data_IF_092523597771
#
_entry.id   IF_092523597771
#
_cell.length_a   1.000
_cell.length_b   1.000
_cell.length_c   1.000
_cell.angle_alpha   90.00
_cell.angle_beta   90.00
_cell.angle_gamma   90.00
#
_symmetry.space_group_name_H-M   'P 1'
#
loop_
_entity.id
_entity.type
_entity.pdbx_description
1 polymer ?
#
# COMPACT_ATOMS: atom_id res chain seq x y z
N UNK A 1 8.52 5.40 -23.40
CA UNK A 1 8.55 4.27 -22.77
C UNK A 1 8.95 4.32 -20.89
N UNK A 2 7.92 4.16 -20.29
CA UNK A 2 7.83 4.65 -18.88
C UNK A 2 9.36 3.75 -18.42
N UNK A 3 10.17 4.17 -17.58
CA UNK A 3 10.98 2.96 -17.44
C UNK A 3 10.00 2.53 -15.78
N UNK A 4 9.57 3.86 -14.97
CA UNK A 4 8.85 3.47 -14.07
C UNK A 4 7.62 4.20 -13.81
N UNK A 5 6.15 3.75 -13.34
CA UNK A 5 5.26 4.43 -12.96
C UNK A 5 5.78 5.85 -11.93
N UNK A 6 6.46 6.02 -11.47
CA UNK A 6 6.89 6.80 -10.31
C UNK A 6 7.34 8.18 -11.32
N UNK A 7 7.78 7.78 -12.58
CA UNK A 7 8.09 8.52 -13.62
C UNK A 7 7.22 9.40 -14.32
N UNK A 8 5.73 8.93 -14.75
CA UNK A 8 4.83 9.45 -15.06
C UNK A 8 4.15 10.51 -14.23
N UNK A 9 3.70 11.52 -14.78
CA UNK A 9 3.00 12.64 -14.40
C UNK A 9 1.25 12.39 -13.89
N UNK A 10 1.12 12.85 -12.87
CA UNK A 10 -0.30 12.60 -12.11
C UNK A 10 -1.32 12.22 -13.16
N UNK A 11 -1.57 13.23 -14.31
CA UNK A 11 -2.42 13.41 -15.09
C UNK A 11 -2.11 11.85 -16.32
N UNK A 12 -0.73 11.74 -16.81
CA UNK A 12 -0.52 10.47 -17.39
C UNK A 12 -1.21 9.42 -16.68
N UNK A 13 -0.96 8.93 -15.28
CA UNK A 13 -1.20 7.95 -14.27
C UNK A 13 -2.41 7.98 -14.66
N UNK A 14 -3.67 9.08 -14.18
CA UNK A 14 -5.22 8.78 -14.41
C UNK A 14 -6.06 8.42 -15.40
N UNK A 15 -5.08 9.16 -16.74
CA UNK A 15 -5.36 8.82 -17.94
C UNK A 15 -5.19 7.17 -18.33
N UNK A 16 -4.16 6.55 -17.81
CA UNK A 16 -3.75 4.90 -17.70
C UNK A 16 -4.58 4.59 -17.06
N UNK A 17 -4.77 4.96 -15.97
CA UNK A 17 -5.57 4.05 -15.13
C UNK A 17 -6.88 3.85 -15.46
N UNK A 18 -7.68 5.06 -15.85
CA UNK A 18 -8.87 4.78 -16.22
C UNK A 18 -9.01 4.22 -18.04
N UNK A 19 -7.82 4.03 -18.58
CA UNK A 19 -8.16 2.97 -19.95
C UNK A 19 -8.73 1.70 -19.60
N UNK A 20 -8.55 0.58 -20.57
CA UNK A 20 -8.87 -0.51 -20.84
C UNK A 20 -7.00 -1.20 -20.22
N UNK A 21 -6.16 -0.55 -20.24
CA UNK A 21 -4.71 -1.02 -20.18
C UNK A 21 -4.62 -1.87 -18.95
N UNK A 22 -4.10 -2.83 -18.45
CA UNK A 22 -4.19 -3.59 -17.88
C UNK A 22 -3.42 -3.39 -16.81
N UNK A 23 -2.52 -2.46 -16.67
CA UNK A 23 -1.36 -2.03 -15.68
C UNK A 23 -1.66 -0.33 -16.22
N UNK A 24 -1.81 0.45 -14.77
CA UNK A 24 -1.83 0.62 -13.66
C UNK A 24 -3.33 -0.38 -13.04
N UNK A 25 -3.45 -1.04 -12.18
CA UNK A 25 -4.60 -1.38 -11.81
C UNK A 25 -4.79 -1.06 -10.22
N UNK A 26 -5.69 -1.57 -9.97
CA UNK A 26 -6.22 -1.23 -8.09
C UNK A 26 -4.50 -1.22 -7.25
N UNK A 27 -3.76 -2.18 -7.56
CA UNK A 27 -2.95 -1.88 -6.81
C UNK A 27 -1.84 -1.09 -6.78
N UNK A 28 -1.63 -0.98 -8.39
CA UNK A 28 -0.87 -0.19 -8.77
C UNK A 28 -1.50 1.44 -7.94
N UNK A 29 -2.77 1.27 -7.94
CA UNK A 29 -3.33 2.92 -7.18
C UNK A 29 -3.05 2.70 -5.67
N UNK A 30 -3.50 1.80 -4.95
CA UNK A 30 -2.82 1.64 -3.93
C UNK A 30 -1.65 1.85 -3.16
N UNK A 31 -0.75 1.45 -3.67
CA UNK A 31 1.00 1.85 -3.67
C UNK A 31 0.93 3.72 -3.75
N UNK A 32 0.85 4.49 -4.56
CA UNK A 32 0.37 5.01 -4.90
C UNK A 32 -0.62 5.96 -3.74
N UNK A 33 -1.46 5.58 -3.06
CA UNK A 33 -2.44 6.69 -2.16
C UNK A 33 -1.78 6.25 -0.92
N UNK A 34 -0.89 4.98 -0.56
CA UNK A 34 -0.50 4.91 0.51
C UNK A 34 0.79 5.96 0.96
N UNK A 35 1.64 5.84 -0.14
CA UNK A 35 2.86 6.89 -0.79
C UNK A 35 2.26 8.24 -0.39
N UNK A 36 1.29 8.87 -1.02
CA UNK A 36 0.65 9.84 -0.31
C UNK A 36 0.57 9.96 0.96
N UNK A 37 -0.10 9.26 1.49
CA UNK A 37 -0.43 8.97 3.22
C UNK A 37 0.92 8.92 3.81
N UNK A 38 1.94 8.81 3.89
CA UNK A 38 3.12 8.18 4.09
C UNK A 38 3.88 10.11 3.95
N UNK A 39 3.87 10.73 3.10
CA UNK A 39 4.48 11.92 2.25
C UNK A 39 3.39 13.03 3.44
N UNK A 40 2.28 13.13 3.61
CA UNK A 40 2.11 13.75 4.49
C UNK A 40 2.01 13.67 6.33
N UNK A 41 2.12 12.34 6.61
CA UNK A 41 2.99 12.29 7.99
C UNK A 41 4.65 12.77 7.58
N UNK A 42 5.00 12.44 6.38
CA UNK A 42 6.57 13.12 6.72
C UNK A 42 6.38 14.80 6.46
N UNK A 43 5.72 15.40 6.28
CA UNK A 43 5.24 16.68 6.07
C UNK A 43 4.93 17.37 7.54
N UNK A 44 4.22 16.80 8.29
CA UNK A 44 4.27 17.45 9.65
C UNK A 44 5.30 17.16 10.20
N UNK A 45 6.64 16.18 10.37
CA UNK A 45 7.60 15.89 10.53
C UNK A 45 8.56 17.37 10.29
N UNK A 46 8.69 17.69 9.33
CA UNK A 46 8.96 18.43 8.40
C UNK A 46 8.77 19.85 9.35
N UNK A 47 7.47 20.06 9.43
CA UNK A 47 6.76 21.00 10.01
C UNK A 47 7.16 21.29 11.94
N UNK A 48 7.73 19.90 12.43
CA UNK A 48 8.10 20.16 13.77
C UNK A 48 9.17 20.57 13.69
N UNK A 49 10.08 19.43 12.83
CA UNK A 49 11.75 19.87 13.47
C UNK A 49 12.07 21.03 13.52
N UNK A 50 13.18 21.16 14.65
CA UNK A 50 13.28 22.99 14.72
C UNK A 50 12.90 23.51 15.99
N UNK A 51 11.39 23.26 15.92
CA UNK A 51 11.16 24.17 16.71
C UNK A 51 11.09 23.80 18.49
N UNK A 52 11.34 25.24 18.80
CA UNK A 52 12.02 24.74 20.68
C UNK A 52 11.27 24.20 21.11
N UNK A 53 9.64 24.35 20.82
CA UNK A 53 8.62 23.70 22.05
C UNK A 53 7.99 22.44 21.35
N UNK A 54 9.10 21.45 20.63
CA UNK A 54 9.36 20.08 20.36
C UNK A 54 10.87 19.52 20.47
N UNK A 55 11.21 20.39 20.76
CA UNK A 55 13.39 20.03 21.38
C UNK A 55 13.29 18.50 21.91
N UNK A 56 12.49 18.53 22.75
CA UNK A 56 12.24 17.11 23.83
C UNK A 56 12.19 15.86 22.72
N UNK A 57 11.59 15.99 21.46
CA UNK A 57 11.43 14.60 20.40
C UNK A 57 12.33 14.75 19.29
N UNK A 58 13.54 16.39 19.44
CA UNK A 58 14.49 16.46 17.86
C UNK A 58 14.85 15.39 17.46
N UNK A 59 15.19 14.67 18.58
CA UNK A 59 16.57 13.19 18.04
C UNK A 59 15.24 12.19 17.34
N UNK A 60 13.86 11.79 17.56
CA UNK A 60 13.54 10.96 17.39
C UNK A 60 12.70 11.35 16.07
N UNK A 61 12.22 12.66 15.98
CA UNK A 61 11.87 13.40 14.64
C UNK A 61 12.58 13.24 13.33
N UNK A 62 14.12 13.17 13.50
CA UNK A 62 15.08 13.29 12.59
C UNK A 62 15.28 11.74 12.14
N UNK A 63 14.92 10.46 13.37
CA UNK A 63 15.05 9.41 12.88
C UNK A 63 13.52 9.14 12.22
N UNK A 64 12.37 9.41 12.66
CA UNK A 64 11.19 9.72 11.66
C UNK A 64 11.34 9.69 10.49
N UNK A 65 11.81 10.96 10.12
CA UNK A 65 12.08 11.91 9.12
C UNK A 65 12.87 10.66 8.12
N UNK A 66 14.34 10.02 8.27
CA UNK A 66 14.56 9.07 7.73
C UNK A 66 13.81 7.51 7.30
N UNK A 67 13.20 7.65 8.16
CA UNK A 67 11.98 6.11 8.19
C UNK A 67 11.01 6.35 7.18
N UNK A 68 10.46 7.60 7.31
CA UNK A 68 9.31 7.71 6.52
C UNK A 68 9.89 8.25 5.02
N UNK A 69 10.42 8.90 5.02
CA UNK A 69 11.59 9.11 3.32
C UNK A 69 11.46 7.75 2.47
N UNK A 70 12.03 7.04 3.52
CA UNK A 70 12.53 5.43 2.59
C UNK A 70 11.17 4.58 2.35
N UNK A 71 10.16 4.86 3.58
CA UNK A 71 9.07 4.22 3.30
C UNK A 71 8.04 4.89 1.93
N UNK A 72 8.21 6.27 2.32
CA UNK A 72 7.27 6.41 1.17
C UNK A 72 8.29 6.12 -0.29
N UNK A 73 9.54 6.11 -0.04
CA UNK A 73 9.71 5.74 -1.77
C UNK A 73 9.55 4.10 -1.85
N UNK A 74 9.55 3.35 -0.89
CA UNK A 74 9.12 1.60 -1.48
C UNK A 74 7.99 1.28 -1.46
N UNK A 75 7.12 2.51 -0.82
CA UNK A 75 5.46 2.56 -0.99
C UNK A 75 5.43 2.90 -2.26
N UNK A 76 6.14 3.64 -3.03
CA UNK A 76 6.10 4.14 -4.68
C UNK A 76 6.08 3.29 -5.45
N UNK A 77 7.58 2.50 -5.02
CA UNK A 77 8.14 1.42 -6.04
C UNK A 77 7.02 0.27 -5.82
N UNK A 78 5.95 0.03 -4.80
CA UNK A 78 4.84 -0.84 -5.31
C UNK A 78 3.91 -0.86 -6.53
N UNK A 79 4.03 0.89 -6.85
CA UNK A 79 3.11 0.13 -8.10
C UNK A 79 4.01 -0.44 -9.35
N UNK A 80 5.02 -0.32 -9.12
CA UNK A 80 5.64 -1.54 -10.47
C UNK A 80 5.97 -2.80 -9.92
N UNK A 81 6.37 -2.90 -8.88
CA UNK A 81 6.20 -4.34 -8.39
C UNK A 81 4.84 -5.40 -8.60
N UNK A 82 3.96 -4.38 -8.50
CA UNK A 82 2.10 -4.91 -8.41
C UNK A 82 2.06 -5.09 -10.21
N UNK A 83 2.50 -4.28 -11.10
CA UNK A 83 2.27 -4.70 -12.35
C UNK A 83 3.26 -5.74 -12.69
N UNK A 84 4.51 -5.46 -12.03
CA UNK A 84 5.24 -6.62 -13.28
C UNK A 84 4.79 -8.07 -12.10
N UNK A 85 4.19 -7.92 -11.01
CA UNK A 85 3.32 -9.42 -10.25
C UNK A 85 2.32 -9.96 -11.13
N UNK A 86 1.48 -9.03 -11.65
CA UNK A 86 0.29 -9.19 -12.55
C UNK A 86 0.60 -9.71 -13.72
N UNK A 87 1.73 -9.67 -14.23
CA UNK A 87 2.32 -9.74 -15.89
C UNK A 87 2.08 -11.29 -16.21
N UNK A 88 2.44 -12.41 -15.30
CA UNK A 88 2.51 -13.71 -15.75
C UNK A 88 1.22 -14.53 -15.50
N UNK A 89 0.16 -13.47 -14.86
CA UNK A 89 -0.68 -13.98 -14.26
C UNK A 89 -1.92 -13.63 -15.33
N UNK A 90 -1.64 -12.40 -16.01
CA UNK A 90 -2.21 -11.81 -17.09
C UNK A 90 -2.02 -12.54 -18.60
N UNK A 91 -0.86 -12.97 -18.55
CA UNK A 91 -0.40 -14.21 -19.81
C UNK A 91 -1.16 -15.29 -19.67
N UNK A 92 -1.13 -15.78 -18.46
CA UNK A 92 -1.46 -17.11 -17.97
C UNK A 92 -3.53 -16.84 -18.28
N UNK A 93 -4.07 -16.10 -18.67
CA UNK A 93 -5.63 -16.13 -18.92
C UNK A 93 -5.27 -16.19 -20.64
N UNK A 94 -4.93 -16.27 -21.38
CA UNK A 94 -4.52 -15.82 -22.66
C UNK A 94 -4.03 -17.03 -23.03
N UNK A 95 -3.61 -18.37 -22.26
CA UNK A 95 -3.12 -19.53 -22.88
C UNK A 95 -3.78 -20.29 -23.19
N UNK A 96 -3.52 -21.07 -24.45
CA UNK A 96 -4.90 -21.80 -24.78
C UNK A 96 -5.02 -23.86 -24.07
N UNK A 97 -6.56 -23.84 -24.25
CA UNK A 97 -6.85 -24.47 -23.27
C UNK A 97 -8.48 -25.96 -24.49
N UNK A 98 -7.37 -26.12 -25.70
CA UNK A 98 -7.99 -27.00 -26.31
C UNK A 98 -7.81 -28.51 -26.41
N UNK A 99 -7.25 -28.87 -25.90
CA UNK A 99 -6.31 -30.36 -25.49
C UNK A 99 -6.17 -30.30 -23.90
N UNK A 100 -6.08 -31.32 -23.17
CA UNK A 100 -5.97 -31.77 -22.11
C UNK A 100 -4.41 -31.75 -21.72
N UNK A 101 -3.48 -31.89 -22.14
CA UNK A 101 -2.14 -31.03 -22.26
C UNK A 101 -2.21 -29.71 -21.93
N UNK A 102 -2.78 -28.71 -23.11
CA UNK A 102 -2.62 -27.45 -22.85
C UNK A 102 -3.46 -26.69 -21.82
N UNK A 103 -4.84 -27.31 -20.99
CA UNK A 103 -5.29 -27.29 -19.85
C UNK A 103 -4.38 -27.12 -18.58
N UNK A 104 -4.00 -28.73 -18.51
CA UNK A 104 -2.50 -28.96 -17.75
C UNK A 104 -1.27 -28.54 -17.30
N UNK A 105 -0.70 -27.78 -18.49
CA UNK A 105 -0.08 -26.61 -18.48
C UNK A 105 -0.68 -25.31 -18.23
N UNK A 106 -1.69 -24.90 -18.70
CA UNK A 106 -1.92 -23.55 -18.36
C UNK A 106 -2.42 -23.52 -16.55
N UNK A 107 -2.91 -24.50 -16.04
CA UNK A 107 -3.06 -24.86 -14.79
C UNK A 107 -1.93 -24.74 -13.88
N UNK A 108 -0.49 -25.38 -14.82
CA UNK A 108 0.27 -25.17 -13.88
C UNK A 108 0.81 -23.63 -13.82
N UNK A 109 0.80 -23.25 -15.03
CA UNK A 109 1.32 -21.48 -15.36
C UNK A 109 0.61 -20.58 -14.00
N UNK A 110 -0.70 -21.20 -14.35
CA UNK A 110 -1.77 -20.11 -13.75
C UNK A 110 -1.13 -20.33 -12.13
N UNK A 111 -1.09 -21.52 -11.43
CA UNK A 111 -0.57 -21.82 -9.63
C UNK A 111 0.50 -21.35 -9.44
N UNK A 112 1.47 -21.04 -10.45
CA UNK A 112 2.47 -20.15 -9.72
C UNK A 112 2.40 -18.57 -9.62
N UNK A 113 1.79 -18.00 -11.06
CA UNK A 113 1.25 -16.79 -11.41
C UNK A 113 0.59 -16.04 -10.02
N UNK A 114 -0.69 -16.82 -9.43
CA UNK A 114 -1.20 -16.62 -8.62
C UNK A 114 -0.84 -16.38 -7.21
N UNK A 115 0.23 -16.90 -6.73
CA UNK A 115 0.88 -17.09 -5.58
C UNK A 115 1.86 -15.54 -5.70
N UNK A 116 2.18 -15.55 -6.90
CA UNK A 116 3.32 -14.35 -7.20
C UNK A 116 2.18 -12.98 -7.13
N UNK A 117 1.26 -13.27 -7.79
CA UNK A 117 0.29 -12.10 -7.82
C UNK A 117 -0.29 -11.95 -6.51
N UNK A 118 -0.21 -12.57 -5.78
CA UNK A 118 -0.75 -12.29 -4.17
C UNK A 118 -0.01 -11.85 -2.97
N UNK A 119 1.64 -12.28 -3.69
CA UNK A 119 2.61 -11.95 -2.61
C UNK A 119 3.26 -10.29 -2.64
N UNK A 120 2.76 -9.67 -3.85
CA UNK A 120 3.33 -8.45 -4.06
C UNK A 120 1.83 -7.32 -3.16
N UNK A 121 0.71 -7.29 -3.42
CA UNK A 121 -0.20 -6.78 -2.45
C UNK A 121 -0.05 -7.05 -1.02
N UNK A 122 0.05 -8.55 -1.04
CA UNK A 122 0.45 -8.59 0.39
C UNK A 122 1.94 -8.34 1.37
N UNK A 123 2.44 -7.70 0.46
CA UNK A 123 4.01 -7.43 0.91
C UNK A 123 3.69 -5.79 1.25
N UNK A 124 2.93 -5.32 0.54
CA UNK A 124 2.35 -3.69 -0.05
C UNK A 124 1.54 -3.34 1.16
N UNK A 125 0.67 -4.13 1.71
CA UNK A 125 -0.37 -4.24 3.02
C UNK A 125 1.14 -4.34 4.53
N UNK A 126 1.57 -4.87 4.49
CA UNK A 126 3.17 -4.82 5.39
C UNK A 126 3.55 -3.41 4.94
N UNK A 127 4.08 -2.66 4.44
CA UNK A 127 4.55 -1.39 4.22
C UNK A 127 3.75 -0.82 4.50
N UNK A 128 1.97 -0.84 4.43
CA UNK A 128 1.09 0.19 4.74
C UNK A 128 1.16 0.07 6.54
N UNK A 129 0.80 -0.91 6.67
CA UNK A 129 0.73 -1.04 8.21
C UNK A 129 2.65 -0.64 8.83
N UNK A 130 3.55 -0.83 8.50
CA UNK A 130 4.50 0.30 8.92
C UNK A 130 4.12 1.82 8.98
N UNK A 131 3.76 2.46 7.92
CA UNK A 131 3.36 3.66 7.90
C UNK A 131 2.53 3.99 8.61
N UNK A 132 1.67 3.31 8.89
CA UNK A 132 0.30 3.63 9.68
C UNK A 132 0.78 3.97 10.96
N UNK A 133 2.18 2.98 11.35
CA UNK A 133 2.63 3.44 12.63
C UNK A 133 3.20 4.08 12.83
N UNK A 134 4.21 4.59 11.97
CA UNK A 134 4.85 5.95 11.76
C UNK A 134 3.56 6.94 12.08
N UNK A 135 2.93 6.98 11.34
CA UNK A 135 1.98 8.70 11.24
C UNK A 135 1.11 8.32 12.22
N UNK A 136 0.73 7.31 12.82
CA UNK A 136 0.28 7.10 14.51
C UNK A 136 1.20 7.40 15.74
N UNK A 137 2.65 7.43 15.37
CA UNK A 137 3.53 8.05 16.16
C UNK A 137 3.68 9.66 15.74
N UNK A 138 3.79 10.03 14.54
CA UNK A 138 3.57 11.69 14.29
C UNK A 138 2.77 12.26 14.73
N UNK A 139 1.48 11.57 15.17
CA UNK A 139 0.03 12.19 15.71
C UNK A 139 0.09 12.66 16.92
N UNK A 140 1.30 12.14 17.52
CA UNK A 140 1.37 12.32 18.99
C UNK A 140 2.49 13.59 19.47
N UNK A 141 3.49 13.01 18.47
CA UNK A 141 4.99 14.37 18.72
C UNK A 141 4.71 15.56 17.28
N UNK A 142 4.11 15.11 16.57
CA UNK A 142 4.26 16.57 15.61
C UNK A 142 3.40 17.57 15.72
N UNK A 143 4.04 18.95 15.18
CA UNK A 143 2.99 20.32 15.13
C UNK A 143 1.71 20.35 15.50
N UNK A 144 0.68 20.24 15.91
CA UNK A 144 -0.38 20.34 16.49
C UNK A 144 -1.34 21.64 15.11
N UNK A 145 -0.31 22.51 14.59
CA UNK A 145 -0.51 23.17 13.36
C UNK A 145 -0.98 22.29 12.26
N UNK A 146 -0.53 21.26 12.10
CA UNK A 146 -0.49 20.01 10.60
C UNK A 146 -1.09 18.83 10.96
N UNK A 147 -1.40 19.12 12.57
CA UNK A 147 -1.61 17.57 12.73
C UNK A 147 -2.96 16.71 11.91
N UNK A 148 -4.32 17.92 11.18
CA UNK A 148 -4.87 17.40 10.30
C UNK A 148 -4.48 16.44 9.02
N UNK A 149 -3.42 16.89 8.48
CA UNK A 149 -2.51 15.96 7.17
C UNK A 149 -2.45 14.78 8.11
N UNK A 150 -1.50 14.36 9.12
CA UNK A 150 -1.60 13.07 9.85
C UNK A 150 -2.93 12.56 9.74
N UNK A 151 -4.04 12.95 10.45
CA UNK A 151 -5.62 11.93 10.13
C UNK A 151 -5.48 12.11 8.79
N UNK A 152 -5.37 13.20 7.66
CA UNK A 152 -5.61 12.75 5.74
C UNK A 152 -4.76 12.11 5.71
N UNK A 153 -3.12 11.43 6.06
CA UNK A 153 -2.47 10.43 6.15
C UNK A 153 -2.86 9.35 6.48
N UNK A 154 -3.67 8.80 7.73
CA UNK A 154 -3.56 7.65 8.25
C UNK A 154 -4.80 7.05 7.78
N UNK A 155 -6.28 7.73 7.30
CA UNK A 155 -7.05 7.56 6.55
C UNK A 155 -6.87 7.27 5.01
N UNK A 156 -5.73 7.82 4.16
CA UNK A 156 -5.31 7.42 3.06
C UNK A 156 -4.81 5.82 3.08
N UNK A 157 -3.67 6.04 4.07
CA UNK A 157 -3.20 4.17 4.34
C UNK A 157 -4.06 3.33 4.85
N UNK A 158 -5.38 3.48 5.56
CA UNK A 158 -6.32 2.76 5.70
C UNK A 158 -6.69 2.37 4.19
N UNK A 159 -7.43 2.84 3.36
CA UNK A 159 -8.37 2.94 2.42
C UNK A 159 -7.11 2.41 1.51
N UNK A 160 -6.24 2.53 1.31
CA UNK A 160 -4.64 1.91 0.26
C UNK A 160 -4.79 0.37 0.84
N UNK A 161 -4.46 0.04 2.09
CA UNK A 161 -4.58 -1.38 3.07
C UNK A 161 -6.18 -2.19 2.58
N UNK A 162 -6.99 -1.68 2.83
CA UNK A 162 -8.28 -2.44 1.99
C UNK A 162 -8.64 -2.27 0.79
N UNK A 163 -7.57 -1.54 -0.30
CA UNK A 163 -8.11 -1.71 -1.57
C UNK A 163 -6.39 -2.91 -1.89
N UNK A 164 -6.06 -2.82 -0.79
CA UNK A 164 -4.40 -3.91 -1.24
C UNK A 164 -4.68 -5.01 -1.07
N UNK A 165 -5.90 -5.55 0.29
CA UNK A 165 -6.49 -7.04 0.42
C UNK A 165 -6.99 -7.53 -0.72
N UNK A 166 -8.29 -6.76 -1.00
CA UNK A 166 -8.89 -7.10 -2.78
C UNK A 166 -8.48 -7.59 -3.63
N UNK A 167 -6.87 -7.21 -3.37
CA UNK A 167 -5.48 -7.79 -4.78
C UNK A 167 -5.83 -8.75 -4.28
N UNK A 168 -5.00 -9.55 -2.84
CA UNK A 168 -4.47 -10.53 -2.41
C UNK A 168 -6.06 -11.42 -2.80
N UNK A 169 -7.34 -11.19 -1.67
CA UNK A 169 -8.52 -12.35 -1.98
C UNK A 169 -8.95 -12.59 -3.46
N UNK A 170 -8.69 -11.92 -4.47
CA UNK A 170 -9.36 -12.19 -5.75
C UNK A 170 -8.10 -13.04 -6.45
N UNK A 171 -7.00 -12.86 -5.89
CA UNK A 171 -5.85 -14.31 -6.48
C UNK A 171 -6.13 -15.65 -5.74
N UNK A 172 -6.12 -15.34 -4.40
CA UNK A 172 -5.89 -16.01 -3.43
C UNK A 172 -7.57 -17.24 -3.61
N UNK A 173 -8.50 -16.89 -3.92
CA UNK A 173 -9.62 -16.74 -4.45
C UNK A 173 -9.95 -18.11 -5.34
N UNK A 174 -8.78 -18.02 -6.57
CA UNK A 174 -8.65 -18.71 -7.70
C UNK A 174 -7.61 -20.13 -7.25
N UNK A 175 -6.75 -19.48 -6.43
CA UNK A 175 -6.11 -20.84 -6.24
C UNK A 175 -6.46 -22.44 -5.77
N UNK A 176 -6.15 -23.15 -6.54
CA UNK A 176 -5.95 -24.72 -6.28
C UNK A 176 -5.66 -24.91 -4.41
N UNK A 177 -4.38 -24.71 -4.41
CA UNK A 177 -3.67 -24.67 -2.85
C UNK A 177 -4.39 -24.07 -2.16
N UNK A 178 -5.72 -24.70 -1.32
CA UNK A 178 -6.43 -24.01 -0.08
C UNK A 178 -5.80 -23.74 0.74
N UNK A 179 -4.70 -24.37 1.16
CA UNK A 179 -3.44 -24.38 2.46
C UNK A 179 -3.17 -23.14 2.47
N UNK A 180 -2.23 -22.79 1.25
CA UNK A 180 -1.09 -21.91 1.13
C UNK A 180 -2.76 -20.22 0.91
N UNK A 181 -3.52 -20.79 -0.08
CA UNK A 181 -4.80 -19.56 0.13
C UNK A 181 -5.54 -19.22 1.44
N UNK A 182 -5.85 -19.89 2.09
CA UNK A 182 -5.93 -19.76 3.63
C UNK A 182 -5.10 -19.38 4.20
N UNK A 183 -3.97 -19.41 4.59
CA UNK A 183 -2.78 -18.68 4.99
C UNK A 183 -2.04 -17.08 4.83
N UNK A 184 -2.51 -17.13 3.44
CA UNK A 184 -2.29 -15.69 2.64
C UNK A 184 -3.23 -14.78 3.35
N UNK A 185 -4.77 -15.37 3.07
CA UNK A 185 -5.50 -14.69 3.83
C UNK A 185 -5.70 -14.22 4.77
N UNK A 186 -5.18 -15.49 5.74
CA UNK A 186 -5.57 -14.53 7.29
C UNK A 186 -3.93 -14.00 7.64
N UNK A 187 -3.23 -14.04 6.98
CA UNK A 187 -2.18 -12.99 6.99
C UNK A 187 -2.98 -11.63 6.82
N UNK A 188 -3.36 -11.40 5.59
CA UNK A 188 -3.97 -10.09 5.28
C UNK A 188 -4.93 -9.74 6.05
N UNK A 189 -5.97 -10.54 6.19
CA UNK A 189 -7.03 -10.39 7.33
C UNK A 189 -6.54 -9.77 8.88
N UNK A 190 -5.32 -10.22 9.48
CA UNK A 190 -4.41 -9.78 10.51
C UNK A 190 -3.76 -8.53 11.02
N UNK A 191 -3.51 -8.06 8.96
CA UNK A 191 -3.04 -6.59 9.05
C UNK A 191 -4.33 -5.89 8.89
N UNK A 192 -5.40 -6.06 8.08
CA UNK A 192 -6.20 -5.35 8.06
C UNK A 192 -6.89 -4.81 9.38
N UNK A 193 -7.15 -6.37 10.54
CA UNK A 193 -7.59 -5.69 11.88
C UNK A 193 -6.66 -4.58 12.40
N UNK A 194 -5.18 -5.00 12.71
CA UNK A 194 -4.21 -4.02 13.11
C UNK A 194 -4.67 -2.59 12.53
N UNK A 195 -4.28 -3.24 10.85
CA UNK A 195 -4.82 -1.25 10.53
C UNK A 195 -6.29 -0.64 11.04
N UNK A 196 -6.97 -1.26 11.11
CA UNK A 196 -8.23 -0.49 11.21
C UNK A 196 -7.98 0.00 12.82
N UNK A 197 -7.78 -1.23 13.94
CA UNK A 197 -7.55 -0.17 15.55
C UNK A 197 -6.46 1.12 15.00
N UNK A 198 -5.01 1.11 14.36
CA UNK A 198 -4.56 2.46 14.55
C UNK A 198 -5.01 3.28 14.22
N UNK A 199 -5.84 3.06 12.71
CA UNK A 199 -6.77 4.35 12.47
C UNK A 199 -7.65 5.04 13.53
N UNK A 200 -8.42 4.07 13.41
CA UNK A 200 -9.69 4.46 15.24
C UNK A 200 -8.68 5.09 16.30
N UNK A 201 -7.46 4.64 16.34
CA UNK A 201 -6.92 5.68 17.38
C UNK A 201 -6.32 6.47 16.69
N UNK A 202 -5.62 6.48 16.25
CA UNK A 202 -5.15 7.97 15.55
C UNK A 202 -5.97 9.18 15.25
N UNK A 203 -6.72 8.52 14.32
CA UNK A 203 -8.07 9.62 13.52
C UNK A 203 -8.86 9.94 14.34
N UNK A 204 -9.46 9.56 15.69
CA UNK A 204 -10.17 9.46 16.72
C UNK A 204 -9.28 10.74 17.83
N UNK A 205 -7.93 10.92 17.66
CA UNK A 205 -6.86 11.78 18.12
C UNK A 205 -6.27 13.26 17.49
N UNK A 206 -6.32 12.80 16.14
CA UNK A 206 -6.65 14.03 15.57
C UNK A 206 -7.70 14.75 15.63
N UNK A 207 -8.85 13.74 15.02
CA UNK A 207 -10.32 14.88 15.68
C UNK A 207 -10.32 15.37 16.81
N UNK A 208 -10.03 14.78 17.54
CA UNK A 208 -10.08 15.73 19.74
C UNK A 208 -9.29 16.69 19.09
N UNK A 209 -8.16 16.77 18.71
CA UNK A 209 -7.65 18.48 18.52
C UNK A 209 -7.82 18.99 17.11
N UNK A 210 -8.42 19.09 16.30
CA UNK A 210 -9.13 19.36 15.05
C UNK A 210 -10.55 20.14 15.83
N UNK A 211 -11.37 19.27 16.55
CA UNK A 211 -12.68 20.29 16.82
C UNK A 211 -12.70 20.96 17.91
N UNK A 212 -13.41 21.99 17.92
CA UNK A 212 -13.59 23.52 19.11
C UNK A 212 -14.39 22.38 20.50
#
# INVERSE_FOLDING_TARGET
>A
MFNMMTDMTMDNFLTVLSSSEPVPGGGGACGYVAAVGMSLGNMVLALTTGKKKYAEYQEEIEELIVKATDLTKRLAECMDKDAESFKPLAAAYGLPKDTEEQIKERETIMAKALVTASEAPLSMMELILEAMKLIDRISVIGSRIAISDAGVGITMCEAAMKGASLNVFINTKLMKDRELADDMNFKADKLLAQAAQIEEETFGRVMDAVRP
#
